data_IF_506282458399
#
_entry.id   IF_506282458399
#
_cell.length_a   1.000
_cell.length_b   1.000
_cell.length_c   1.000
_cell.angle_alpha   90.00
_cell.angle_beta   90.00
_cell.angle_gamma   90.00
#
_symmetry.space_group_name_H-M   'P 1'
#
loop_
_entity.id
_entity.type
_entity.pdbx_description
1 polymer ?
#
# COMPACT_ATOMS: atom_id res chain seq x y z
N UNK A 1 -22.24 6.91 -7.14
CA UNK A 1 -20.80 7.35 -7.21
C UNK A 1 -20.50 6.81 -6.07
N UNK A 2 -19.45 5.28 -6.24
CA UNK A 2 -19.30 4.92 -5.01
C UNK A 2 -17.94 5.52 -5.12
N UNK A 3 -17.10 5.60 -4.25
CA UNK A 3 -15.59 6.19 -3.93
C UNK A 3 -15.13 4.57 -3.68
N UNK A 4 -13.83 4.44 -4.34
CA UNK A 4 -13.14 3.20 -4.27
C UNK A 4 -12.45 3.16 -2.97
N UNK A 5 -12.97 1.79 -2.74
CA UNK A 5 -11.89 1.30 -1.35
C UNK A 5 -10.60 1.44 -1.37
N UNK A 6 -9.56 2.81 -0.96
CA UNK A 6 -7.94 2.86 -1.31
C UNK A 6 -7.59 1.81 -0.08
N UNK A 7 -6.77 0.39 -0.27
CA UNK A 7 -6.24 -0.14 0.72
C UNK A 7 -4.40 0.01 0.63
N UNK A 8 -3.63 -0.01 1.14
CA UNK A 8 -2.28 -0.22 1.37
C UNK A 8 -1.61 1.08 1.05
N UNK A 9 -1.14 1.74 1.83
CA UNK A 9 -0.02 2.72 1.45
C UNK A 9 1.81 2.39 2.05
N UNK A 10 2.72 2.99 1.57
CA UNK A 10 4.15 2.82 1.38
C UNK A 10 4.71 3.95 2.31
N UNK A 11 4.91 4.39 3.57
CA UNK A 11 5.82 5.27 4.41
C UNK A 11 6.38 6.34 3.02
N UNK A 12 5.22 7.44 3.39
CA UNK A 12 5.45 8.85 3.44
C UNK A 12 6.28 9.30 1.63
N UNK A 13 6.82 8.21 0.81
CA UNK A 13 6.76 8.55 -0.42
C UNK A 13 7.45 6.73 -1.18
N UNK A 14 7.04 6.41 -2.45
CA UNK A 14 8.21 5.27 -2.34
C UNK A 14 9.29 5.69 -3.23
N UNK A 15 9.85 4.69 -2.99
CA UNK A 15 10.95 5.14 -3.27
C UNK A 15 11.99 5.42 -4.62
N UNK A 16 12.90 5.98 -4.70
CA UNK A 16 12.71 6.43 -6.11
C UNK A 16 13.23 5.89 -7.02
N UNK A 17 13.73 4.68 -6.78
CA UNK A 17 14.19 3.64 -7.81
C UNK A 17 12.36 3.10 -8.25
N UNK A 18 11.97 2.73 -6.99
CA UNK A 18 9.99 2.73 -7.66
C UNK A 18 9.39 3.81 -8.41
N UNK A 19 9.54 5.16 -8.11
CA UNK A 19 9.02 5.65 -8.82
C UNK A 19 9.20 5.90 -10.22
N UNK A 20 10.89 5.62 -10.11
CA UNK A 20 11.45 5.58 -12.17
C UNK A 20 10.70 4.45 -12.28
N UNK A 21 10.67 3.19 -11.66
CA UNK A 21 10.03 2.31 -12.25
C UNK A 21 8.46 2.05 -12.75
N UNK A 22 8.25 3.23 -11.97
CA UNK A 22 6.60 3.86 -12.69
C UNK A 22 6.76 4.72 -13.91
N UNK A 23 7.85 4.73 -14.29
CA UNK A 23 7.97 5.63 -15.17
C UNK A 23 7.52 7.35 -15.19
N UNK A 24 7.98 7.60 -13.56
CA UNK A 24 8.13 9.15 -13.58
C UNK A 24 8.98 9.61 -13.90
N UNK A 25 9.39 10.81 -14.39
CA UNK A 25 10.58 11.53 -14.91
C UNK A 25 11.30 11.82 -14.03
N UNK A 26 13.05 12.10 -14.10
CA UNK A 26 13.70 12.58 -13.42
C UNK A 26 13.83 14.09 -12.46
N UNK A 27 12.97 14.64 -13.39
CA UNK A 27 12.73 16.21 -12.82
C UNK A 27 11.45 15.82 -11.98
N UNK A 28 10.26 15.22 -12.21
CA UNK A 28 9.11 14.73 -11.04
C UNK A 28 9.45 13.66 -10.15
N UNK A 29 10.93 13.48 -9.68
CA UNK A 29 10.73 12.35 -8.89
C UNK A 29 10.80 13.22 -7.25
N UNK A 30 10.02 12.62 -6.28
CA UNK A 30 9.90 13.54 -5.15
C UNK A 30 10.58 12.45 -3.54
N UNK A 31 10.91 13.39 -2.81
CA UNK A 31 11.87 13.01 -2.17
C UNK A 31 11.31 12.72 -0.71
N UNK A 32 11.27 11.75 0.05
CA UNK A 32 10.79 11.33 1.67
C UNK A 32 11.12 13.10 2.89
N UNK A 33 10.45 12.91 3.23
CA UNK A 33 10.54 13.76 4.36
C UNK A 33 11.97 14.55 4.71
N UNK A 34 12.24 15.39 5.14
CA UNK A 34 13.43 15.90 5.75
C UNK A 34 14.53 15.45 4.58
N UNK A 35 14.28 15.38 3.25
CA UNK A 35 15.20 15.23 2.09
C UNK A 35 14.85 15.79 1.29
N UNK A 36 16.27 16.80 0.39
CA UNK A 36 16.38 17.67 -0.77
C UNK A 36 17.03 16.92 -1.59
N UNK A 37 16.11 17.14 -2.86
CA UNK A 37 16.49 16.16 -4.72
C UNK A 37 17.59 17.15 -4.89
N UNK A 38 18.39 16.34 -4.91
CA UNK A 38 19.81 16.97 -6.02
C UNK A 38 20.14 16.43 -7.07
N UNK A 39 21.08 16.64 -8.10
CA UNK A 39 21.56 15.71 -9.25
C UNK A 39 23.23 15.48 -8.66
N UNK A 40 23.19 14.03 -8.87
CA UNK A 40 24.18 14.03 -8.83
C UNK A 40 25.47 14.48 -10.02
N UNK A 41 26.77 15.11 -9.87
CA UNK A 41 27.73 15.69 -10.68
C UNK A 41 28.17 14.86 -11.67
N UNK A 42 28.11 13.69 -10.90
CA UNK A 42 29.36 12.32 -11.89
C UNK A 42 28.05 11.57 -12.65
N UNK A 43 26.93 11.52 -12.38
CA UNK A 43 25.93 10.25 -13.50
C UNK A 43 25.09 10.94 -13.62
N UNK A 44 24.42 12.15 -13.59
CA UNK A 44 23.27 13.28 -13.53
C UNK A 44 22.34 12.38 -13.25
N UNK A 45 22.28 11.61 -12.22
CA UNK A 45 21.25 10.76 -11.36
C UNK A 45 20.97 11.46 -10.26
N UNK A 46 19.37 11.29 -10.10
CA UNK A 46 18.70 12.27 -9.10
C UNK A 46 19.46 11.17 -7.87
N UNK A 47 19.60 12.09 -6.37
CA UNK A 47 19.58 11.43 -5.10
C UNK A 47 18.73 12.19 -4.18
N UNK A 48 18.16 11.40 -2.78
CA UNK A 48 17.75 12.51 -2.25
C UNK A 48 19.12 12.60 -1.11
N UNK A 49 18.90 13.75 -0.18
CA UNK A 49 19.81 13.43 0.72
C UNK A 49 19.17 14.88 1.50
N UNK A 50 20.12 14.87 2.80
CA UNK A 50 19.29 15.49 4.14
C UNK A 50 19.87 16.85 3.39
N UNK A 51 18.80 17.70 4.14
CA UNK A 51 19.01 18.90 3.44
C UNK A 51 20.18 19.69 4.18
N UNK A 52 20.78 19.37 5.62
CA UNK A 52 22.05 19.68 6.36
C UNK A 52 23.01 19.69 5.60
N UNK A 53 22.98 18.66 4.78
CA UNK A 53 24.02 18.07 3.46
C UNK A 53 24.18 18.62 2.44
N UNK A 54 23.37 19.12 1.75
CA UNK A 54 23.10 19.39 0.34
C UNK A 54 24.59 20.81 0.16
N UNK A 55 24.68 21.80 0.87
CA UNK A 55 25.61 22.55 0.54
C UNK A 55 26.43 21.76 0.47
N UNK A 56 27.18 20.98 1.61
CA UNK A 56 28.60 20.28 1.88
C UNK A 56 28.55 19.43 0.39
N UNK A 57 27.80 18.88 0.04
CA UNK A 57 27.90 17.79 -1.11
C UNK A 57 28.03 18.76 -2.33
N UNK A 58 27.66 19.60 -2.68
CA UNK A 58 27.53 20.74 -4.16
C UNK A 58 28.87 20.88 -3.72
N UNK A 59 29.58 21.69 -2.56
CA UNK A 59 30.80 22.28 -2.22
C UNK A 59 32.30 20.92 -2.57
N UNK A 60 31.42 20.06 -2.37
CA UNK A 60 32.53 18.56 -2.77
C UNK A 60 32.58 18.22 -4.05
N UNK A 61 32.03 18.99 -5.19
CA UNK A 61 31.57 18.20 -6.34
C UNK A 61 30.98 17.31 -6.47
N UNK A 62 30.07 16.85 -5.39
CA UNK A 62 29.15 15.52 -5.40
C UNK A 62 27.98 15.52 -5.88
N UNK A 63 27.57 16.80 -5.94
CA UNK A 63 25.89 17.39 -6.39
C UNK A 63 26.22 18.72 -7.05
N UNK A 64 25.25 18.84 -8.20
CA UNK A 64 25.21 19.89 -9.24
C UNK A 64 24.91 21.08 -8.09
N UNK A 65 25.34 22.64 -8.07
CA UNK A 65 24.23 23.67 -7.61
C UNK A 65 22.84 23.31 -7.52
N UNK A 66 22.55 24.11 -6.75
CA UNK A 66 20.66 23.64 -6.44
C UNK A 66 20.57 25.45 -5.99
N UNK A 67 18.95 25.54 -6.20
CA UNK A 67 18.46 27.07 -5.89
C UNK A 67 18.50 26.93 -4.10
N UNK A 68 19.22 28.22 -3.75
CA UNK A 68 19.19 28.50 -2.25
C UNK A 68 18.42 29.06 -1.78
N UNK A 69 17.51 29.66 -2.45
CA UNK A 69 16.14 30.00 -1.81
C UNK A 69 15.05 29.11 -1.56
N UNK A 70 15.23 27.97 -2.60
CA UNK A 70 13.95 26.66 -2.33
C UNK A 70 14.60 25.79 -0.96
N UNK A 71 16.46 25.90 -1.25
CA UNK A 71 16.81 24.64 0.33
C UNK A 71 16.44 25.72 1.75
N UNK A 72 16.53 27.25 1.68
CA UNK A 72 16.75 28.00 2.70
C UNK A 72 15.06 27.79 3.02
N UNK A 73 14.48 28.07 2.31
CA UNK A 73 12.82 27.81 2.50
C UNK A 73 12.68 26.13 3.36
N UNK A 74 13.00 25.32 2.70
CA UNK A 74 12.53 23.79 2.97
C UNK A 74 13.66 23.56 4.29
N UNK A 75 14.74 24.42 4.70
CA UNK A 75 15.54 24.44 5.90
C UNK A 75 15.02 25.08 6.80
N UNK A 76 14.34 26.15 6.87
CA UNK A 76 12.87 27.00 7.84
C UNK A 76 12.08 26.46 7.88
N UNK A 77 11.48 25.99 7.52
CA UNK A 77 10.49 25.03 7.89
C UNK A 77 10.85 24.05 9.39
N UNK A 78 10.78 24.63 10.40
CA UNK A 78 11.71 24.07 11.42
C UNK A 78 10.06 22.73 11.77
N UNK A 79 10.92 21.57 12.73
CA UNK A 79 10.19 20.87 12.89
C UNK A 79 8.40 20.78 12.98
N UNK A 80 7.97 20.33 12.19
CA UNK A 80 6.23 21.03 12.22
C UNK A 80 5.93 20.27 12.57
N UNK A 81 5.53 19.88 13.79
CA UNK A 81 4.94 18.93 14.44
C UNK A 81 3.24 18.59 14.39
N UNK A 82 3.17 18.05 13.23
CA UNK A 82 1.24 17.92 12.63
C UNK A 82 0.41 17.14 13.68
N UNK A 83 1.36 16.29 14.01
CA UNK A 83 0.42 15.65 15.02
C UNK A 83 1.54 15.04 16.34
N UNK A 84 0.65 15.21 17.72
CA UNK A 84 1.47 14.57 18.89
C UNK A 84 1.20 13.01 18.50
N UNK A 85 1.90 11.95 19.06
CA UNK A 85 2.11 11.02 20.05
C UNK A 85 2.31 10.74 21.53
N UNK A 86 0.44 10.22 22.07
CA UNK A 86 0.61 9.78 23.13
C UNK A 86 0.43 8.66 23.53
N UNK A 87 1.79 8.36 24.75
CA UNK A 87 1.64 6.88 25.10
C UNK A 87 0.21 7.06 25.90
N UNK A 88 -0.48 5.95 26.07
CA UNK A 88 -2.06 6.01 26.73
C UNK A 88 -1.51 5.33 27.99
N UNK A 89 -1.50 3.75 27.94
CA UNK A 89 -0.50 3.47 28.84
C UNK A 89 0.77 1.88 28.91
N UNK A 90 1.40 1.70 29.72
CA UNK A 90 2.19 0.68 29.94
C UNK A 90 1.69 -0.30 30.75
N UNK A 91 1.56 -1.71 30.06
CA UNK A 91 0.83 -2.84 31.42
C UNK A 91 1.80 -4.33 31.10
N UNK A 92 1.98 -4.66 31.97
CA UNK A 92 2.92 -5.79 31.89
C UNK A 92 2.30 -7.03 31.74
N UNK A 93 2.98 -7.77 30.62
CA UNK A 93 2.54 -9.18 30.68
C UNK A 93 3.03 -9.93 31.71
N UNK A 94 2.06 -10.61 32.94
CA UNK A 94 2.64 -11.31 33.60
C UNK A 94 2.39 -13.06 33.39
N UNK A 95 3.75 -14.19 33.21
CA UNK A 95 3.78 -14.96 32.93
C UNK A 95 4.22 -15.69 34.02
N UNK A 96 4.00 -17.14 33.83
CA UNK A 96 4.29 -18.22 34.38
C UNK A 96 4.84 -19.41 34.51
N UNK A 97 5.63 -18.93 33.09
CA UNK A 97 6.49 -19.85 32.39
C UNK A 97 8.09 -20.02 32.73
N UNK A 98 8.67 -21.23 33.86
CA UNK A 98 9.64 -21.60 33.90
C UNK A 98 9.82 -21.06 35.49
N UNK A 99 9.32 -21.25 36.32
CA UNK A 99 9.14 -21.05 37.82
C UNK A 99 8.78 -21.86 38.71
N UNK A 100 9.59 -21.84 39.79
CA UNK A 100 9.11 -22.93 41.16
C UNK A 100 8.58 -21.79 42.31
N UNK A 101 8.62 -20.46 42.39
CA UNK A 101 8.07 -19.49 43.08
C UNK A 101 6.71 -18.71 42.81
N UNK A 102 6.15 -18.43 43.18
CA UNK A 102 4.73 -17.55 43.36
C UNK A 102 4.81 -16.42 42.76
N UNK A 103 5.59 -15.29 42.40
CA UNK A 103 5.71 -14.35 42.05
C UNK A 103 5.73 -14.46 40.27
N UNK A 104 4.52 -13.67 39.72
CA UNK A 104 5.09 -13.71 38.32
C UNK A 104 6.10 -13.02 37.82
N UNK A 105 6.83 -14.10 36.79
CA UNK A 105 7.62 -12.59 35.68
C UNK A 105 7.32 -12.02 34.70
N UNK A 106 7.29 -10.76 34.36
CA UNK A 106 6.98 -9.64 33.38
C UNK A 106 7.94 -10.63 32.16
N UNK A 107 7.20 -10.85 31.24
CA UNK A 107 7.30 -11.24 29.61
C UNK A 107 7.63 -10.03 28.77
N UNK A 108 7.31 -8.99 29.32
CA UNK A 108 7.47 -7.54 28.17
C UNK A 108 6.17 -6.83 28.29
N UNK A 109 5.61 -5.94 27.52
CA UNK A 109 4.68 -5.13 28.03
C UNK A 109 3.68 -5.12 26.44
N UNK A 110 2.11 -4.50 27.03
CA UNK A 110 1.50 -4.11 26.39
C UNK A 110 1.60 -3.08 26.23
N UNK A 111 1.53 -1.85 25.19
CA UNK A 111 1.29 -0.45 25.04
C UNK A 111 0.91 -0.03 23.72
N UNK A 112 -0.33 0.56 24.44
CA UNK A 112 -1.47 1.47 23.31
C UNK A 112 -0.85 2.92 23.32
N UNK A 113 -1.30 3.55 21.96
CA UNK A 113 -0.65 4.98 21.88
C UNK A 113 -1.59 5.85 21.36
N UNK A 114 -2.28 6.86 21.47
CA UNK A 114 -2.76 7.58 20.34
C UNK A 114 -2.08 8.71 19.33
N UNK A 115 -1.91 9.16 18.47
CA UNK A 115 -2.20 9.72 17.26
C UNK A 115 -2.70 10.63 17.52
N UNK A 116 -2.53 12.07 17.36
CA UNK A 116 -3.37 13.40 17.24
C UNK A 116 -3.20 13.79 16.23
N UNK A 117 -3.87 14.49 15.26
CA UNK A 117 -3.82 15.36 14.70
C UNK A 117 -3.90 16.89 15.11
N UNK A 118 -3.21 17.80 14.94
CA UNK A 118 -3.66 19.04 14.89
C UNK A 118 -4.52 20.05 14.55
N UNK A 119 -3.80 20.76 13.39
CA UNK A 119 -4.69 21.41 12.63
C UNK A 119 -4.59 21.45 10.85
N UNK A 120 -3.86 19.87 10.69
CA UNK A 120 -3.51 19.56 9.07
C UNK A 120 -3.45 17.75 9.22
N UNK A 121 -4.28 17.32 8.24
CA UNK A 121 -4.23 16.05 7.71
C UNK A 121 -2.78 15.50 8.33
N UNK A 122 -2.86 14.03 8.72
CA UNK A 122 -1.50 13.39 8.56
C UNK A 122 -2.03 12.46 7.63
N UNK A 123 -1.02 12.29 7.14
CA UNK A 123 -1.40 10.70 6.05
C UNK A 123 -0.25 9.64 6.29
N UNK A 124 -1.08 8.65 6.66
CA UNK A 124 -0.61 7.27 6.98
C UNK A 124 1.16 7.73 7.92
N UNK A 125 0.61 7.72 9.34
CA UNK A 125 1.62 7.78 10.49
C UNK A 125 2.91 6.58 10.53
N UNK A 126 3.84 6.88 10.22
CA UNK A 126 4.71 6.05 10.80
C UNK A 126 5.27 5.94 12.00
N UNK A 127 5.60 5.28 12.65
CA UNK A 127 5.42 5.05 14.36
C UNK A 127 6.82 3.88 14.04
N UNK A 128 7.96 4.67 15.12
CA UNK A 128 9.11 3.74 15.69
C UNK A 128 8.92 3.58 17.54
N UNK A 129 8.74 2.61 17.97
CA UNK A 129 8.63 2.16 19.13
C UNK A 129 9.62 1.06 19.33
N UNK A 130 10.73 2.25 20.64
CA UNK A 130 11.76 1.47 21.18
C UNK A 130 11.73 1.31 22.58
N UNK A 131 12.56 0.29 23.12
CA UNK A 131 13.02 -0.08 24.34
C UNK A 131 14.15 -0.08 24.91
N UNK A 132 14.53 -0.59 25.64
CA UNK A 132 16.11 -1.75 26.40
C UNK A 132 16.34 -2.28 25.47
N UNK A 133 15.20 -3.14 25.20
CA UNK A 133 15.49 -4.87 24.36
C UNK A 133 15.20 -4.74 23.13
N UNK A 134 14.58 -3.45 22.44
CA UNK A 134 14.06 -4.01 21.01
C UNK A 134 13.47 -2.98 20.13
N UNK A 135 13.66 -2.67 19.53
CA UNK A 135 13.01 -1.95 18.10
C UNK A 135 12.16 -2.28 17.73
N UNK A 136 10.59 -1.25 17.31
CA UNK A 136 9.75 -2.16 16.35
C UNK A 136 9.45 -0.23 15.36
N UNK A 137 8.88 -0.57 14.23
CA UNK A 137 8.67 -0.14 13.44
C UNK A 137 7.33 -0.37 12.69
N UNK A 138 6.49 0.48 12.74
CA UNK A 138 4.60 0.88 12.60
C UNK A 138 4.58 1.62 11.56
N UNK A 139 3.80 1.40 10.34
CA UNK A 139 2.65 2.33 9.47
C UNK A 139 1.13 1.68 9.83
N UNK A 140 0.81 3.33 10.08
CA UNK A 140 -0.85 3.02 10.53
C UNK A 140 -1.24 3.69 8.67
N UNK A 141 -2.31 2.65 8.31
CA UNK A 141 -2.82 2.79 6.97
C UNK A 141 -3.66 3.89 6.44
N UNK A 142 -3.91 4.24 8.27
CA UNK A 142 -5.78 5.08 8.33
C UNK A 142 -4.72 6.45 8.49
N UNK A 143 -5.82 7.55 7.10
CA UNK A 143 -5.23 8.97 7.27
C UNK A 143 -5.85 9.69 8.72
N UNK A 144 -5.18 9.86 9.42
CA UNK A 144 -5.92 11.28 10.75
C UNK A 144 -6.15 12.43 10.08
N UNK A 145 -7.22 12.52 10.30
CA UNK A 145 -7.73 13.53 10.38
C UNK A 145 -7.90 14.79 11.26
N UNK A 146 -8.18 16.59 10.64
CA UNK A 146 -7.91 17.65 11.40
C UNK A 146 -8.61 17.35 12.74
N UNK A 147 -7.46 17.67 14.05
CA UNK A 147 -8.52 17.55 15.12
C UNK A 147 -9.13 16.46 15.71
N UNK A 148 -8.77 15.28 15.09
CA UNK A 148 -8.93 14.01 15.44
C UNK A 148 -7.94 13.15 15.70
N UNK A 149 -7.87 12.00 16.89
CA UNK A 149 -7.29 11.36 17.01
C UNK A 149 -7.61 9.82 17.04
N UNK A 150 -6.35 9.22 16.42
CA UNK A 150 -6.41 7.52 16.45
C UNK A 150 -5.72 6.82 17.49
N UNK A 151 -6.31 5.23 18.14
CA UNK A 151 -5.42 4.71 18.82
C UNK A 151 -4.97 3.62 18.32
N UNK A 152 -4.08 2.80 18.85
CA UNK A 152 -3.08 1.67 18.02
C UNK A 152 -2.70 1.11 19.29
N UNK A 153 -2.40 0.14 19.44
CA UNK A 153 -1.37 -0.83 20.55
C UNK A 153 -0.60 -1.94 19.55
N UNK A 154 0.52 -2.50 20.81
CA UNK A 154 1.39 -3.47 20.37
C UNK A 154 1.81 -4.07 21.66
N UNK A 155 2.53 -5.15 21.48
CA UNK A 155 3.62 -5.66 22.27
C UNK A 155 4.63 -5.09 21.90
N UNK A 156 5.54 -5.50 23.39
CA UNK A 156 7.26 -4.82 23.37
C UNK A 156 8.06 -5.55 24.23
N UNK A 157 8.89 -5.98 23.80
CA UNK A 157 10.04 -6.41 24.67
C UNK A 157 10.68 -5.50 25.49
N UNK A 158 10.90 -5.17 26.84
CA UNK A 158 11.60 -4.39 27.42
C UNK A 158 12.24 -5.10 29.17
N UNK A 159 13.31 -4.95 29.45
CA UNK A 159 13.59 -5.01 30.96
C UNK A 159 12.89 -4.08 32.02
N UNK A 160 12.78 -2.87 31.68
CA UNK A 160 12.14 -1.78 32.40
C UNK A 160 10.87 -0.90 31.45
N UNK A 161 9.90 -0.99 31.93
CA UNK A 161 8.99 -0.47 31.20
C UNK A 161 8.90 1.37 31.05
N UNK A 162 9.68 2.12 31.59
CA UNK A 162 10.30 3.23 31.72
C UNK A 162 11.02 4.15 30.12
N UNK A 163 11.62 2.36 29.71
CA UNK A 163 12.75 2.75 28.57
C UNK A 163 11.65 2.35 27.21
N UNK A 164 10.78 2.26 27.27
CA UNK A 164 9.61 2.36 25.95
C UNK A 164 9.71 3.75 25.65
N UNK A 165 9.79 4.05 24.37
CA UNK A 165 9.92 5.37 23.84
C UNK A 165 8.89 4.98 22.56
N UNK A 166 8.05 5.99 22.60
CA UNK A 166 7.15 5.93 21.10
C UNK A 166 6.97 7.40 20.16
N UNK A 167 7.74 7.22 18.86
CA UNK A 167 8.38 8.40 18.47
C UNK A 167 7.04 8.44 16.90
N UNK A 168 6.13 9.30 16.27
CA UNK A 168 6.39 9.56 15.11
C UNK A 168 7.46 10.13 14.06
N UNK A 169 7.68 9.46 12.98
CA UNK A 169 8.42 9.53 11.99
C UNK A 169 8.15 10.35 11.02
N UNK A 170 6.97 10.28 10.66
CA UNK A 170 6.04 11.22 9.34
C UNK A 170 6.30 12.33 10.21
N UNK A 171 7.10 13.58 9.80
CA UNK A 171 6.97 14.75 10.47
C UNK A 171 6.22 15.65 9.45
N UNK A 172 5.72 14.94 8.74
CA UNK A 172 4.23 15.70 7.30
C UNK A 172 4.77 16.33 6.82
N UNK A 173 5.86 17.27 5.97
CA UNK A 173 5.83 17.91 4.86
C UNK A 173 5.18 17.49 3.92
N UNK A 174 5.16 16.40 3.66
CA UNK A 174 4.18 16.05 2.44
C UNK A 174 2.66 16.21 2.33
N UNK A 175 2.74 15.65 4.27
CA UNK A 175 0.76 16.16 3.88
C UNK A 175 0.72 17.25 4.62
N UNK A 176 1.46 18.03 4.60
CA UNK A 176 1.26 19.94 4.50
C UNK A 176 1.29 20.14 3.13
N UNK A 177 2.43 19.93 2.46
CA UNK A 177 2.35 20.09 1.13
C UNK A 177 1.47 19.74 0.19
N UNK A 178 0.41 18.54 0.60
CA UNK A 178 -0.45 17.76 -0.19
C UNK A 178 -2.01 19.00 0.73
N UNK A 179 -1.57 19.59 1.39
CA UNK A 179 -2.75 20.66 2.35
C UNK A 179 -2.68 22.03 1.19
N UNK A 180 -1.43 22.12 1.53
CA UNK A 180 -1.12 23.55 0.88
C UNK A 180 -1.30 23.60 -0.53
N UNK A 181 -1.36 22.69 -1.50
CA UNK A 181 -1.78 22.08 -2.87
C UNK A 181 -3.18 22.20 -2.91
N UNK A 182 -4.08 21.37 -2.09
CA UNK A 182 -5.39 21.38 -1.98
C UNK A 182 -5.91 22.83 -1.59
N UNK A 183 -5.93 23.61 -0.89
CA UNK A 183 -5.85 24.79 -0.76
C UNK A 183 -5.47 25.61 -1.40
N UNK A 184 -4.57 25.36 -2.55
CA UNK A 184 -3.95 26.35 -3.52
C UNK A 184 -5.24 26.19 -5.03
N UNK A 185 -5.60 25.03 -5.18
CA UNK A 185 -6.58 24.47 -6.15
C UNK A 185 -7.46 24.99 -5.91
N UNK A 186 -8.44 24.85 -4.50
CA UNK A 186 -9.45 25.91 -3.92
C UNK A 186 -9.37 27.19 -4.16
N UNK A 187 -8.76 28.28 -4.24
CA UNK A 187 -8.38 29.42 -3.94
C UNK A 187 -8.52 29.39 -5.56
N UNK A 188 -7.73 29.31 -6.37
CA UNK A 188 -7.41 29.29 -7.89
C UNK A 188 -8.86 28.66 -8.88
N UNK A 189 -9.64 27.93 -8.18
CA UNK A 189 -11.07 27.60 -8.39
C UNK A 189 -12.11 28.79 -8.41
N UNK A 190 -11.71 29.39 -7.12
CA UNK A 190 -13.06 30.48 -6.59
C UNK A 190 -12.42 32.08 -7.52
N UNK A 191 -11.35 32.07 -7.28
CA UNK A 191 -10.80 33.59 -8.24
C UNK A 191 -11.22 33.07 -10.08
N UNK A 192 -11.25 31.84 -10.75
CA UNK A 192 -11.45 31.90 -11.45
C UNK A 192 -12.96 31.78 -11.70
N UNK A 193 -13.52 31.17 -10.98
CA UNK A 193 -15.25 31.80 -10.70
C UNK A 193 -15.85 33.25 -10.57
N UNK A 194 -14.93 33.49 -9.86
CA UNK A 194 -15.18 35.54 -9.86
C UNK A 194 -14.90 36.13 -11.12
N UNK A 195 -13.59 35.37 -11.84
CA UNK A 195 -13.35 36.01 -13.33
C UNK A 195 -14.41 35.65 -14.37
N UNK A 196 -14.52 34.62 -14.10
CA UNK A 196 -15.79 34.33 -15.39
C UNK A 196 -17.27 34.81 -15.15
N UNK A 197 -17.11 35.38 -13.74
CA UNK A 197 -18.74 36.04 -13.43
C UNK A 197 -18.93 37.25 -13.64
N UNK A 198 -17.67 38.15 -13.93
CA UNK A 198 -17.38 39.91 -14.25
C UNK A 198 -17.35 39.48 -16.23
N UNK A 199 -16.74 38.81 -16.83
CA UNK A 199 -16.82 38.58 -17.89
C UNK A 199 -18.69 38.29 -18.78
N UNK A 200 -18.83 37.62 -17.85
CA UNK A 200 -20.92 37.06 -18.21
C UNK A 200 -21.50 38.29 -18.21
N UNK A 201 -21.29 39.71 -17.71
CA UNK A 201 -21.63 40.92 -16.92
C UNK A 201 -21.54 42.12 -18.05
N UNK A 202 -20.34 41.78 -19.23
CA UNK A 202 -20.20 42.57 -19.61
C UNK A 202 -20.64 42.67 -21.66
N UNK A 203 -21.31 43.37 -22.54
CA UNK A 203 -21.69 43.23 -23.73
C UNK A 203 -20.80 43.13 -24.84
N UNK A 204 -19.45 43.60 -24.42
CA UNK A 204 -17.76 43.78 -25.20
C UNK A 204 -16.87 42.46 -24.05
N UNK A 205 -16.21 41.97 -25.23
CA UNK A 205 -14.83 41.56 -24.85
C UNK A 205 -13.57 41.79 -23.99
N UNK A 206 -14.07 41.64 -22.92
CA UNK A 206 -12.96 42.27 -21.97
C UNK A 206 -11.29 41.50 -22.19
N UNK A 207 -10.76 41.81 -22.92
CA UNK A 207 -9.42 41.91 -23.44
C UNK A 207 -8.16 41.32 -21.82
N UNK A 208 -8.36 41.89 -21.22
CA UNK A 208 -7.65 41.85 -20.09
C UNK A 208 -8.10 40.71 -18.92
N UNK A 209 -9.44 40.66 -19.04
CA UNK A 209 -9.76 39.53 -17.88
C UNK A 209 -10.17 37.91 -18.97
N UNK A 210 -9.46 38.08 -20.04
CA UNK A 210 -9.78 36.97 -20.84
C UNK A 210 -8.13 36.24 -20.57
N UNK A 211 -7.48 37.30 -20.63
CA UNK A 211 -5.51 36.85 -20.64
C UNK A 211 -5.68 36.40 -19.00
N UNK A 212 -6.43 37.18 -18.17
CA UNK A 212 -6.33 36.51 -16.50
C UNK A 212 -6.76 35.04 -16.39
N UNK A 213 -7.94 34.78 -17.05
CA UNK A 213 -8.74 33.84 -17.24
C UNK A 213 -7.34 32.85 -17.76
N UNK A 214 -7.50 32.86 -18.73
CA UNK A 214 -5.85 32.34 -19.35
C UNK A 214 -4.77 31.89 -18.31
N UNK A 215 -4.55 32.93 -17.62
CA UNK A 215 -3.28 32.63 -16.46
C UNK A 215 -3.81 31.47 -15.26
N UNK A 216 -5.00 31.96 -15.13
CA UNK A 216 -5.61 31.06 -13.94
C UNK A 216 -5.80 29.99 -14.34
N UNK A 217 -6.26 29.43 -15.39
CA UNK A 217 -6.39 28.08 -15.82
C UNK A 217 -5.61 27.51 -15.85
N UNK A 218 -4.10 28.12 -16.65
CA UNK A 218 -2.81 27.30 -16.52
C UNK A 218 -2.24 27.21 -15.39
N UNK A 219 -2.26 27.91 -14.12
CA UNK A 219 -1.67 27.99 -13.38
C UNK A 219 -2.48 27.03 -11.93
N UNK A 220 -3.65 27.05 -12.41
CA UNK A 220 -4.87 25.77 -11.52
C UNK A 220 -4.38 24.17 -12.31
N UNK A 221 -4.16 24.06 -13.77
CA UNK A 221 -3.87 22.80 -14.53
C UNK A 221 -2.58 22.91 -13.85
N UNK A 222 -1.18 23.34 -14.15
CA UNK A 222 0.10 23.29 -13.29
C UNK A 222 0.24 22.69 -11.70
N UNK A 223 -1.24 23.18 -10.76
CA UNK A 223 -1.39 23.38 -9.39
C UNK A 223 -1.77 21.51 -9.22
N UNK A 224 -2.74 21.14 -10.03
CA UNK A 224 -3.57 20.23 -10.26
C UNK A 224 -2.37 18.68 -10.57
N UNK A 225 -1.97 19.19 -11.37
CA UNK A 225 -1.01 17.78 -11.93
C UNK A 225 0.32 17.74 -10.59
N UNK A 226 0.81 18.41 -9.74
CA UNK A 226 1.36 18.47 -9.29
C UNK A 226 0.76 18.14 -8.24
N UNK A 227 -0.48 17.89 -7.25
CA UNK A 227 -1.59 17.15 -6.59
C UNK A 227 -1.40 16.69 -6.56
N UNK A 228 -2.15 15.86 -8.13
CA UNK A 228 -2.03 14.11 -8.05
C UNK A 228 -1.26 13.38 -8.30
N UNK A 229 0.22 14.12 -8.93
CA UNK A 229 1.54 13.64 -8.57
C UNK A 229 1.62 12.97 -7.41
N UNK A 230 2.01 14.03 -6.41
CA UNK A 230 2.08 13.49 -5.38
C UNK A 230 1.00 12.68 -4.41
N UNK A 231 -0.30 12.51 -4.88
CA UNK A 231 -1.37 11.93 -4.57
C UNK A 231 -1.01 10.14 -5.04
N UNK A 232 -0.02 10.08 -6.49
CA UNK A 232 -0.14 8.90 -6.96
C UNK A 232 1.30 8.43 -6.16
N UNK A 233 2.62 9.48 -5.89
CA UNK A 233 3.58 8.90 -5.20
C UNK A 233 3.08 8.74 -4.05
N UNK A 234 1.90 8.83 -2.89
CA UNK A 234 1.47 8.57 -1.56
C UNK A 234 0.84 7.42 -1.61
N UNK A 235 0.13 7.67 -2.77
CA UNK A 235 -1.25 6.50 -2.73
C UNK A 235 -1.20 5.57 -4.19
N UNK A 236 -0.19 5.46 -4.84
CA UNK A 236 -0.44 4.37 -5.98
C UNK A 236 0.18 2.44 -5.69
N UNK A 237 -1.44 2.47 -5.62
CA UNK A 237 -1.74 0.77 -5.74
C UNK A 237 -1.68 0.88 -7.25
N UNK A 238 -0.86 -0.15 -7.91
CA UNK A 238 -0.80 -0.29 -9.42
C UNK A 238 -1.96 -0.77 -9.58
N UNK A 239 -2.68 -0.07 -10.97
CA UNK A 239 -3.79 0.31 -11.73
C UNK A 239 -3.52 0.32 -13.04
N UNK A 240 -3.98 -0.28 -13.92
CA UNK A 240 -4.27 -0.39 -15.52
C UNK A 240 -5.07 -0.21 -16.23
N UNK A 241 -5.46 0.39 -17.39
CA UNK A 241 -6.27 1.75 -17.66
C UNK A 241 -6.82 0.64 -18.82
N UNK A 242 -8.34 0.71 -19.00
CA UNK A 242 -9.46 0.56 -20.01
C UNK A 242 -10.38 -0.72 -20.08
N UNK A 243 -11.35 -0.78 -20.23
CA UNK A 243 -12.28 -1.25 -20.81
C UNK A 243 -12.81 -1.05 -21.99
N UNK A 244 -12.06 -2.36 -22.50
CA UNK A 244 -11.94 -2.49 -23.85
C UNK A 244 -13.06 -4.50 -23.76
N UNK A 245 -14.07 -4.18 -24.46
CA UNK A 245 -14.21 -5.91 -24.29
C UNK A 245 -13.46 -7.01 -24.73
N UNK A 246 -12.88 -7.58 -23.63
CA UNK A 246 -12.02 -8.17 -23.25
C UNK A 246 -12.04 -9.02 -24.30
N UNK A 247 -11.14 -9.68 -25.32
CA UNK A 247 -11.37 -10.98 -26.46
C UNK A 247 -10.22 -11.46 -25.39
N UNK A 248 -10.46 -12.86 -25.51
CA UNK A 248 -9.01 -13.65 -25.68
C UNK A 248 -8.30 -13.10 -27.05
N UNK A 249 -6.87 -14.13 -26.96
CA UNK A 249 -6.12 -14.00 -28.20
C UNK A 249 -6.50 -15.00 -29.42
N UNK A 250 -7.68 -15.74 -29.21
CA UNK A 250 -8.32 -15.91 -30.03
C UNK A 250 -9.55 -15.00 -30.34
N UNK A 251 -9.75 -13.99 -29.90
CA UNK A 251 -11.22 -13.31 -30.15
C UNK A 251 -12.60 -13.39 -29.58
N UNK A 252 -12.14 -14.36 -28.55
CA UNK A 252 -13.37 -15.14 -27.99
C UNK A 252 -13.96 -13.91 -26.86
N UNK A 253 -15.25 -13.70 -25.99
CA UNK A 253 -15.27 -13.26 -25.19
C UNK A 253 -15.21 -13.49 -24.10
N UNK A 254 -14.14 -13.46 -23.31
CA UNK A 254 -13.82 -14.09 -21.81
C UNK A 254 -14.77 -13.81 -20.59
N UNK A 255 -15.87 -15.09 -20.76
CA UNK A 255 -16.92 -14.71 -19.79
C UNK A 255 -16.37 -15.35 -18.25
N UNK A 256 -15.98 -17.17 -18.58
CA UNK A 256 -15.55 -17.59 -17.16
C UNK A 256 -13.69 -18.26 -17.43
N UNK A 257 -13.36 -19.12 -16.35
CA UNK A 257 -12.28 -19.60 -16.55
C UNK A 257 -12.09 -20.89 -17.26
N UNK A 258 -10.67 -20.82 -18.75
CA UNK A 258 -11.23 -21.66 -19.59
C UNK A 258 -9.20 -21.90 -20.24
N UNK A 259 -8.85 -22.80 -20.49
CA UNK A 259 -7.99 -23.15 -21.57
C UNK A 259 -8.63 -24.04 -22.85
N UNK A 260 -7.86 -22.77 -23.90
CA UNK A 260 -8.15 -23.46 -25.12
C UNK A 260 -6.95 -23.43 -26.03
N UNK A 261 -6.60 -24.62 -26.87
CA UNK A 261 -5.75 -24.81 -27.58
C UNK A 261 -5.56 -23.89 -28.71
N UNK A 262 -4.40 -23.06 -29.08
CA UNK A 262 -4.63 -22.12 -30.12
C UNK A 262 -3.59 -22.82 -31.19
N UNK A 263 -2.86 -23.32 -31.00
CA UNK A 263 -2.17 -23.94 -32.25
C UNK A 263 -1.10 -25.51 -31.45
N UNK A 264 -1.27 -26.32 -32.70
CA UNK A 264 -0.18 -27.46 -32.31
C UNK A 264 0.77 -28.04 -33.59
N UNK A 265 1.73 -27.92 -33.59
CA UNK A 265 2.77 -28.18 -34.72
C UNK A 265 3.76 -28.84 -34.24
N UNK A 266 4.36 -30.04 -35.41
CA UNK A 266 5.31 -31.09 -35.04
C UNK A 266 6.35 -29.87 -34.83
N UNK A 267 7.08 -30.45 -33.45
CA UNK A 267 8.67 -30.15 -33.14
C UNK A 267 9.71 -30.16 -34.02
N UNK A 268 10.52 -29.18 -33.95
CA UNK A 268 11.62 -29.77 -35.23
C UNK A 268 13.06 -30.75 -34.50
N UNK A 269 12.59 -30.60 -33.48
CA UNK A 269 13.35 -31.68 -32.65
C UNK A 269 12.71 -32.65 -31.17
N UNK A 270 12.74 -33.85 -31.79
CA UNK A 270 12.22 -35.14 -30.99
C UNK A 270 10.98 -36.03 -32.16
N UNK A 271 11.02 -37.18 -31.73
CA UNK A 271 10.13 -38.09 -32.76
C UNK A 271 8.72 -37.73 -31.94
N UNK A 272 7.80 -37.74 -32.54
CA UNK A 272 6.41 -37.48 -32.18
C UNK A 272 5.89 -36.74 -30.95
N UNK A 273 6.91 -35.25 -31.29
CA UNK A 273 7.14 -34.27 -29.95
C UNK A 273 6.55 -33.70 -30.70
N UNK A 274 5.19 -32.60 -30.31
CA UNK A 274 4.53 -31.32 -30.72
C UNK A 274 4.64 -30.02 -29.65
N UNK A 275 5.14 -29.09 -30.49
CA UNK A 275 5.15 -27.28 -29.83
C UNK A 275 3.35 -27.17 -29.58
N UNK A 276 3.16 -27.17 -28.36
CA UNK A 276 1.48 -26.93 -28.26
C UNK A 276 1.32 -25.54 -27.72
N UNK A 277 0.57 -24.44 -28.24
CA UNK A 277 0.31 -23.23 -28.01
C UNK A 277 -0.83 -23.04 -27.41
N UNK A 278 -1.42 -22.59 -26.27
CA UNK A 278 -2.35 -22.51 -25.47
C UNK A 278 -2.37 -21.23 -25.16
N UNK A 279 -3.88 -21.02 -24.85
CA UNK A 279 -4.56 -19.49 -24.10
C UNK A 279 -5.08 -20.05 -22.88
N UNK A 280 -4.79 -19.60 -21.60
CA UNK A 280 -5.96 -19.74 -20.71
C UNK A 280 -6.27 -18.37 -20.08
N UNK A 281 -7.85 -18.15 -19.98
CA UNK A 281 -8.42 -17.44 -19.74
C UNK A 281 -8.85 -17.28 -18.11
N UNK A 282 -9.30 -15.64 -17.23
CA UNK A 282 -9.90 -16.07 -16.00
C UNK A 282 -11.19 -14.72 -16.76
N UNK A 283 -12.41 -15.34 -16.05
CA UNK A 283 -13.34 -14.62 -16.09
C UNK A 283 -13.72 -13.37 -15.36
N UNK A 284 -14.71 -13.12 -14.11
CA UNK A 284 -14.70 -11.54 -13.84
C UNK A 284 -14.30 -12.17 -12.58
N UNK A 285 -13.92 -13.59 -11.60
CA UNK A 285 -12.83 -13.83 -11.22
C UNK A 285 -11.25 -13.91 -11.20
N UNK A 286 -10.58 -13.21 -10.10
CA UNK A 286 -9.36 -13.59 -10.63
C UNK A 286 -8.88 -14.82 -10.40
N UNK A 287 -8.28 -15.56 -11.58
CA UNK A 287 -7.38 -16.56 -11.61
C UNK A 287 -6.02 -16.78 -10.78
N UNK A 288 -5.98 -17.07 -9.09
CA UNK A 288 -5.06 -17.18 -8.71
C UNK A 288 -4.17 -18.38 -8.99
N UNK A 289 -2.79 -18.35 -8.96
CA UNK A 289 -2.18 -19.95 -9.45
C UNK A 289 -2.45 -20.72 -10.81
N UNK A 290 -2.22 -20.37 -12.17
CA UNK A 290 -2.84 -20.83 -13.06
C UNK A 290 -2.49 -22.02 -13.35
N UNK A 291 -3.00 -23.28 -13.36
CA UNK A 291 -2.34 -24.63 -13.96
C UNK A 291 -2.88 -25.05 -15.18
N UNK A 292 -2.33 -25.52 -16.09
CA UNK A 292 -2.84 -25.79 -17.00
C UNK A 292 -2.60 -27.03 -17.30
N UNK A 293 -3.49 -27.89 -17.90
CA UNK A 293 -2.77 -29.54 -17.86
C UNK A 293 -2.95 -29.73 -19.28
N UNK A 294 -2.08 -30.08 -20.30
CA UNK A 294 -1.90 -30.44 -22.17
C UNK A 294 -1.73 -31.54 -21.76
N UNK A 295 -2.67 -32.47 -22.49
CA UNK A 295 -3.07 -33.99 -22.44
C UNK A 295 -2.69 -34.10 -23.86
N UNK A 296 -2.03 -35.81 -24.12
CA UNK A 296 -1.83 -36.01 -25.24
C UNK A 296 -2.72 -37.93 -24.85
N UNK A 297 -2.51 -38.39 -26.32
CA UNK A 297 -2.62 -40.09 -26.50
C UNK A 297 -1.42 -40.61 -25.79
N UNK A 298 -0.25 -40.17 -25.17
CA UNK A 298 0.77 -40.48 -24.98
C UNK A 298 1.32 -40.19 -23.76
N UNK A 299 0.91 -38.65 -23.15
CA UNK A 299 1.99 -38.03 -22.00
C UNK A 299 0.81 -36.89 -21.82
N UNK A 300 0.69 -36.31 -20.29
CA UNK A 300 0.09 -35.56 -19.64
C UNK A 300 1.01 -34.61 -19.08
N UNK A 301 1.41 -33.07 -19.45
CA UNK A 301 1.97 -32.39 -19.21
C UNK A 301 0.85 -30.95 -18.16
N UNK A 302 1.70 -30.46 -17.06
CA UNK A 302 1.23 -29.84 -16.42
C UNK A 302 2.27 -28.38 -16.87
N UNK A 303 1.76 -27.36 -16.91
CA UNK A 303 1.86 -26.02 -17.05
C UNK A 303 1.60 -25.00 -16.63
N UNK A 304 2.20 -24.14 -15.63
CA UNK A 304 2.43 -23.14 -14.77
C UNK A 304 2.37 -21.82 -15.33
N UNK A 305 1.56 -21.19 -15.19
CA UNK A 305 1.54 -19.83 -16.19
C UNK A 305 2.27 -18.62 -15.99
N UNK A 306 2.25 -18.55 -13.97
CA UNK A 306 2.30 -17.38 -13.70
C UNK A 306 1.75 -17.62 -12.27
N UNK A 307 1.57 -16.48 -11.49
CA UNK A 307 1.32 -16.07 -10.15
C UNK A 307 -0.24 -15.60 -9.74
N UNK A 308 -0.93 -15.36 -11.35
CA UNK A 308 -2.67 -15.16 -11.31
C UNK A 308 -2.68 -14.73 -13.15
N UNK A 309 -3.87 -14.81 -12.95
CA UNK A 309 -4.75 -14.33 -14.10
C UNK A 309 -5.36 -13.65 -13.77
N UNK A 310 -5.07 -12.26 -14.57
CA UNK A 310 -6.32 -10.91 -13.51
C UNK A 310 -7.85 -11.05 -14.90
N UNK A 311 -8.96 -10.53 -13.61
CA UNK A 311 -10.10 -10.69 -14.25
C UNK A 311 -10.05 -10.45 -15.56
N UNK A 312 -11.03 -10.88 -16.44
CA UNK A 312 -11.15 -10.67 -17.77
C UNK A 312 -9.90 -10.78 -18.64
N UNK A 313 -8.82 -11.45 -18.47
CA UNK A 313 -8.07 -11.61 -19.43
C UNK A 313 -7.13 -12.76 -19.45
N UNK A 314 -6.41 -13.14 -20.69
CA UNK A 314 -5.67 -14.48 -20.69
C UNK A 314 -4.28 -14.49 -20.88
N UNK A 315 -3.96 -15.50 -20.91
CA UNK A 315 -2.45 -15.64 -20.91
C UNK A 315 -1.93 -16.46 -21.95
N UNK A 316 -1.05 -16.47 -22.98
CA UNK A 316 -0.97 -17.83 -23.52
C UNK A 316 0.96 -18.05 -22.90
N UNK A 317 0.86 -19.81 -23.14
CA UNK A 317 2.01 -20.09 -23.37
C UNK A 317 2.05 -21.80 -23.94
N UNK A 318 2.87 -21.80 -24.02
CA UNK A 318 3.60 -23.19 -24.78
C UNK A 318 4.38 -24.45 -23.75
N UNK A 319 4.29 -25.44 -24.85
CA UNK A 319 4.53 -26.88 -24.16
C UNK A 319 4.66 -27.86 -25.37
N UNK A 320 5.66 -28.59 -24.62
CA UNK A 320 6.42 -29.66 -25.57
C UNK A 320 5.36 -30.84 -25.03
N UNK A 321 5.08 -31.37 -26.43
CA UNK A 321 4.09 -32.77 -25.39
C UNK A 321 4.29 -33.86 -26.87
N UNK A 322 4.70 -34.97 -26.18
CA UNK A 322 4.40 -36.21 -26.92
C UNK A 322 3.17 -36.64 -27.52
N UNK A 323 2.93 -37.19 -28.81
CA UNK A 323 1.26 -37.19 -29.08
C UNK A 323 2.20 -38.25 -30.47
N UNK A 324 0.92 -38.73 -30.41
CA UNK A 324 0.97 -39.66 -31.72
C UNK A 324 0.47 -39.60 -32.87
N UNK A 325 -0.66 -38.27 -32.65
CA UNK A 325 -1.25 -37.59 -34.13
C UNK A 325 -1.71 -36.22 -33.21
N UNK A 326 -1.86 -35.12 -34.22
CA UNK A 326 -2.20 -33.87 -33.55
C UNK A 326 -3.77 -33.55 -32.83
N UNK A 327 -4.71 -34.48 -33.37
CA UNK A 327 -5.72 -34.14 -32.97
C UNK A 327 -6.18 -35.18 -31.36
N UNK A 328 -5.10 -35.22 -31.00
CA UNK A 328 -5.27 -36.32 -29.56
C UNK A 328 -4.91 -35.40 -28.64
N UNK A 329 -4.55 -34.17 -28.84
CA UNK A 329 -3.50 -32.92 -28.08
C UNK A 329 -4.96 -32.17 -27.36
N UNK A 330 -5.05 -32.28 -26.32
CA UNK A 330 -5.83 -31.49 -25.46
C UNK A 330 -5.65 -30.18 -24.48
N UNK A 331 -6.69 -29.52 -23.57
CA UNK A 331 -5.77 -28.75 -22.92
C UNK A 331 -7.05 -27.98 -22.18
N UNK A 332 -6.73 -28.59 -20.91
CA UNK A 332 -7.42 -27.75 -19.86
C UNK A 332 -7.45 -27.56 -18.47
N UNK A 333 -7.93 -26.45 -17.51
CA UNK A 333 -7.38 -26.21 -16.80
C UNK A 333 -7.38 -27.65 -15.62
N UNK A 334 -5.76 -27.77 -14.77
CA UNK A 334 -5.55 -28.79 -13.97
C UNK A 334 -6.28 -28.09 -12.56
N UNK A 335 -7.13 -28.63 -12.20
CA UNK A 335 -8.07 -27.78 -10.98
C UNK A 335 -7.59 -27.62 -10.19
N UNK A 336 -7.99 -26.01 -9.70
CA UNK A 336 -7.86 -25.58 -8.31
C UNK A 336 -9.03 -24.76 -7.94
N UNK A 337 -10.23 -25.70 -8.03
CA UNK A 337 -11.66 -25.31 -7.68
C UNK A 337 -11.67 -25.06 -6.06
N UNK A 338 -10.94 -26.47 -5.46
CA UNK A 338 -10.80 -26.56 -4.09
C UNK A 338 -9.87 -25.63 -3.23
N UNK A 339 -8.69 -25.22 -3.81
CA UNK A 339 -7.89 -24.27 -3.34
C UNK A 339 -8.68 -22.92 -3.32
N UNK A 340 -8.95 -22.80 -4.36
CA UNK A 340 -9.54 -21.14 -4.75
C UNK A 340 -10.76 -21.07 -3.20
N UNK A 341 -11.83 -22.43 -3.59
CA UNK A 341 -12.40 -22.39 -2.20
C UNK A 341 -12.30 -21.81 -0.70
N UNK A 342 -11.16 -22.93 -0.65
CA UNK A 342 -10.23 -22.73 0.70
C UNK A 342 -9.42 -21.29 1.00
N UNK A 343 -9.21 -20.21 -0.20
CA UNK A 343 -8.59 -19.47 -0.45
C UNK A 343 -10.04 -18.48 0.01
N UNK A 344 -10.95 -18.45 -0.41
CA UNK A 344 -11.97 -17.66 -0.50
C UNK A 344 -12.64 -17.56 1.00
N UNK A 345 -12.69 -18.74 1.54
CA UNK A 345 -12.95 -18.99 3.13
C UNK A 345 -12.31 -18.50 4.15
N UNK A 346 -10.76 -18.98 3.77
CA UNK A 346 -9.87 -18.00 4.38
C UNK A 346 -9.78 -16.55 4.53
N UNK A 347 -9.70 -15.79 3.39
CA UNK A 347 -9.90 -14.39 3.64
C UNK A 347 -11.51 -13.97 3.80
N UNK A 348 -12.51 -14.50 4.00
CA UNK A 348 -13.89 -14.12 4.77
C UNK A 348 -13.60 -14.33 5.96
N UNK A 349 -12.87 -15.12 6.63
CA UNK A 349 -12.60 -15.64 7.74
C UNK A 349 -11.36 -14.50 8.62
N UNK A 350 -10.60 -14.20 7.49
CA UNK A 350 -9.77 -13.05 7.72
C UNK A 350 -10.68 -11.49 8.35
N UNK A 351 -11.70 -11.65 7.50
CA UNK A 351 -12.57 -10.11 7.30
C UNK A 351 -13.30 -10.08 8.90
N UNK A 352 -13.93 -11.58 8.64
CA UNK A 352 -14.57 -11.66 10.01
C UNK A 352 -13.85 -11.03 11.54
N UNK A 353 -12.70 -11.73 11.51
CA UNK A 353 -11.48 -11.61 12.51
C UNK A 353 -11.11 -10.00 12.96
N UNK A 354 -10.95 -9.52 11.66
CA UNK A 354 -10.10 -8.01 11.40
C UNK A 354 -12.01 -7.26 12.02
N UNK A 355 -13.05 -7.41 11.78
CA UNK A 355 -14.09 -6.73 12.59
C UNK A 355 -14.31 -7.37 14.02
N UNK A 356 -13.70 -8.34 14.24
CA UNK A 356 -14.32 -8.84 15.75
C UNK A 356 -13.16 -7.91 16.26
N UNK A 357 -11.86 -8.29 15.66
CA UNK A 357 -10.81 -7.26 16.76
C UNK A 357 -11.00 -5.86 17.03
N UNK A 358 -11.74 -5.47 15.81
CA UNK A 358 -11.82 -3.75 15.74
C UNK A 358 -13.10 -3.68 17.04
N UNK A 359 -13.84 -4.52 17.18
CA UNK A 359 -14.88 -4.27 18.08
C UNK A 359 -14.23 -4.71 19.71
N UNK A 360 -13.32 -5.64 19.72
CA UNK A 360 -12.50 -5.90 21.02
C UNK A 360 -11.66 -4.25 21.21
N UNK A 361 -11.38 -3.89 20.42
CA UNK A 361 -10.74 -2.58 20.73
C UNK A 361 -11.27 -1.61 20.96
N UNK A 362 -12.71 -1.35 20.37
CA UNK A 362 -13.51 -0.17 20.95
C UNK A 362 -13.84 -0.30 22.18
N UNK A 363 -14.34 -1.71 22.90
CA UNK A 363 -14.56 -2.02 23.96
C UNK A 363 -13.37 -2.24 24.76
N UNK A 364 -12.11 -2.00 24.43
CA UNK A 364 -10.99 -1.68 25.53
C UNK A 364 -10.91 0.01 25.62
N UNK A 365 -11.55 0.84 24.34
CA UNK A 365 -10.89 1.96 24.30
C UNK A 365 -12.39 2.77 25.62
N UNK A 366 -13.56 1.90 25.28
CA UNK A 366 -14.49 2.62 26.01
C UNK A 366 -14.67 2.36 27.71
N UNK A 367 -13.71 1.60 28.04
CA UNK A 367 -13.59 1.04 29.22
C UNK A 367 -12.47 1.87 30.15
N UNK A 368 -11.23 2.22 29.32
CA UNK A 368 -9.97 2.79 29.58
C UNK A 368 -10.44 4.32 29.80
N UNK A 369 -11.48 4.66 29.01
CA UNK A 369 -11.83 6.37 28.89
C UNK A 369 -13.21 6.45 30.03
N UNK A 370 -13.50 5.48 30.26
CA UNK A 370 -14.89 5.64 31.85
C UNK A 370 -13.85 6.23 32.97
N UNK A 371 -14.58 7.36 33.38
CA UNK A 371 -14.50 7.86 34.60
C UNK A 371 -14.43 6.95 35.88
N UNK A 372 -15.72 6.18 35.36
CA UNK A 372 -16.47 5.31 37.03
C UNK A 372 -15.81 3.85 36.29
N UNK A 373 -14.63 4.06 36.72
CA UNK A 373 -14.38 2.53 36.25
C UNK A 373 -14.98 1.56 37.10
N UNK A 374 -15.36 0.37 36.50
CA UNK A 374 -16.24 -0.52 37.04
C UNK A 374 -15.17 -1.64 38.11
N UNK A 375 -15.98 -1.80 38.45
CA UNK A 375 -15.16 -3.16 39.87
C UNK A 375 -14.44 -3.66 39.64
N UNK A 376 -14.84 -4.93 38.14
CA UNK A 376 -14.18 -5.88 37.43
C UNK A 376 -12.90 -5.17 36.42
N UNK A 377 -12.40 -4.05 36.76
CA UNK A 377 -11.78 -3.45 35.39
C UNK A 377 -10.81 -4.31 35.31
N UNK A 378 -9.95 -4.67 35.98
CA UNK A 378 -9.03 -5.33 35.75
C UNK A 378 -9.11 -6.73 35.14
N UNK A 379 -9.87 -7.56 35.18
CA UNK A 379 -10.59 -8.44 34.94
C UNK A 379 -11.26 -8.26 32.91
N UNK A 380 -11.83 -7.46 33.05
CA UNK A 380 -12.26 -6.94 31.96
C UNK A 380 -11.21 -6.44 30.57
N UNK A 381 -9.98 -5.78 31.55
CA UNK A 381 -8.55 -4.59 30.83
C UNK A 381 -7.89 -6.83 30.19
N UNK A 382 -7.47 -7.77 31.14
CA UNK A 382 -6.92 -8.45 31.18
C UNK A 382 -7.83 -9.68 29.88
N UNK A 383 -9.27 -9.67 30.00
CA UNK A 383 -10.23 -10.94 29.24
C UNK A 383 -10.21 -9.89 27.93
N UNK A 384 -10.32 -8.32 27.52
CA UNK A 384 -10.41 -7.90 26.18
C UNK A 384 -8.78 -7.93 25.55
N UNK A 385 -8.06 -7.88 26.25
CA UNK A 385 -6.35 -8.05 26.02
C UNK A 385 -6.42 -9.26 25.64
N UNK A 386 -6.66 -10.27 26.35
CA UNK A 386 -6.25 -11.96 25.73
C UNK A 386 -7.31 -12.01 24.47
N UNK A 387 -8.11 -11.63 24.18
CA UNK A 387 -9.01 -11.85 23.19
C UNK A 387 -8.15 -11.35 21.77
N UNK A 388 -7.98 -10.10 22.15
CA UNK A 388 -6.81 -9.10 21.24
C UNK A 388 -5.62 -10.00 20.32
N UNK A 389 -5.40 -10.45 21.32
CA UNK A 389 -3.85 -11.24 21.39
C UNK A 389 -4.65 -12.78 20.90
N UNK A 390 -5.21 -13.93 21.04
CA UNK A 390 -5.98 -14.99 20.71
C UNK A 390 -6.39 -14.17 18.75
N UNK A 391 -7.15 -13.15 18.60
CA UNK A 391 -7.78 -13.00 17.29
C UNK A 391 -6.58 -12.38 16.40
N UNK A 392 -5.25 -11.55 16.93
CA UNK A 392 -4.20 -11.74 15.89
C UNK A 392 -3.28 -12.57 15.81
N UNK A 393 -2.97 -13.64 16.50
CA UNK A 393 -2.69 -15.15 16.73
C UNK A 393 -3.39 -15.90 15.59
N UNK A 394 -5.27 -16.44 15.93
CA UNK A 394 -5.85 -16.75 14.64
C UNK A 394 -5.68 -15.87 13.13
N UNK A 395 -6.01 -14.73 13.48
CA UNK A 395 -5.32 -13.89 11.99
C UNK A 395 -3.97 -14.42 11.51
N UNK A 396 -2.74 -14.53 12.14
CA UNK A 396 -1.50 -14.96 12.21
C UNK A 396 -1.75 -16.30 11.31
N UNK A 397 -1.95 -17.32 11.85
CA UNK A 397 -2.02 -18.79 11.42
C UNK A 397 -3.07 -18.88 10.11
N UNK A 398 -4.03 -17.73 10.00
CA UNK A 398 -5.16 -18.14 8.69
C UNK A 398 -4.19 -17.49 7.77
N UNK A 399 -3.64 -16.25 7.63
CA UNK A 399 -1.91 -15.79 7.14
C UNK A 399 -1.29 -16.64 6.49
N UNK A 400 -0.80 -17.28 7.21
CA UNK A 400 0.54 -18.64 7.32
C UNK A 400 -0.53 -20.03 6.62
N UNK A 401 -1.33 -20.09 7.07
CA UNK A 401 -2.32 -21.22 5.80
C UNK A 401 -2.64 -20.98 4.81
N UNK A 402 -2.59 -19.18 4.14
CA UNK A 402 -2.64 -19.09 3.19
C UNK A 402 -1.54 -18.88 2.39
N UNK A 403 -0.39 -18.16 3.12
CA UNK A 403 0.83 -18.52 2.32
C UNK A 403 1.77 -19.83 2.38
N UNK A 404 0.82 -20.69 3.10
CA UNK A 404 1.37 -21.93 2.61
C UNK A 404 0.88 -22.77 1.63
N UNK A 405 -0.65 -22.33 1.43
CA UNK A 405 -1.32 -22.56 0.58
C UNK A 405 -0.70 -22.49 -0.82
N UNK A 406 -0.29 -21.05 -0.67
CA UNK A 406 0.59 -20.53 -1.58
C UNK A 406 1.51 -21.01 -2.32
N UNK A 407 2.49 -21.05 -0.94
CA UNK A 407 3.79 -21.88 -1.45
C UNK A 407 3.87 -23.30 -1.78
N UNK A 408 2.61 -23.70 -1.32
CA UNK A 408 2.87 -25.55 -2.12
C UNK A 408 2.44 -25.12 -3.20
N UNK A 409 1.23 -24.98 -3.89
CA UNK A 409 1.06 -24.35 -5.01
C UNK A 409 2.59 -23.80 -5.96
N UNK A 410 2.95 -23.30 -5.72
CA UNK A 410 4.50 -22.95 -6.36
C UNK A 410 5.78 -23.75 -5.97
N UNK A 411 5.82 -24.31 -5.26
CA UNK A 411 6.63 -25.59 -5.62
C UNK A 411 6.29 -26.89 -6.62
#
# INVERSE_FOLDING_TARGET
MMVPNLQDSFADVLSLKKQINLGISSDDLTCESGMFKVIRERTNSVACVKTDNVLKLVSKGWAKPVDETLLNAQSSQGDFVLGTINKLYVEPIKTQFGKVSPKYAVSGYDVAFEICSSSQKIYVPDILIKSDSETQRYEIPETVEPNTCIVSATFIKAADPNTIKITLLNQGDISKTLSDLEAKVSSLQQELAVARNLLGTKSAPDVTQIAKITELRKQLNETKEDLYRLYFAVYAVPQEKYNVQKLSFTGTPIEDQSATLVMAKKALTGENTYDAVFEACAGKTIVKLPVISVTSDMETINVKLGDKIAPNTCQMSSAKILSGNLTSIFVAPAGNAESNSKITDIENQLIKLQNDIVSERNTLRSITHDPNKPSNYNEQIEMHTANIIDLRGQIGELKAQLNEILYKTYR
#
